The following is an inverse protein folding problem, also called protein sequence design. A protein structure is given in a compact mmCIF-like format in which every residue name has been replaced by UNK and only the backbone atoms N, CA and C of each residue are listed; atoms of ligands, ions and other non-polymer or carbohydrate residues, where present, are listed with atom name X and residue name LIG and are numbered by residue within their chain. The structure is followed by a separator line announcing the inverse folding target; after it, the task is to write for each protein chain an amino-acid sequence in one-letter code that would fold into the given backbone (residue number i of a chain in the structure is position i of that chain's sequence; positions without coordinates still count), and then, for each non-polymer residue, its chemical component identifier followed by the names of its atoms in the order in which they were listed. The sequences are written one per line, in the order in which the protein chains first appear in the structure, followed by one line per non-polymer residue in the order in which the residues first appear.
data_IF_112147581083
#
_entry.id   IF_112147581083
#
_cell.length_a   1.000
_cell.length_b   1.000
_cell.length_c   1.000
_cell.angle_alpha   90.00
_cell.angle_beta   90.00
_cell.angle_gamma   90.00
#
_symmetry.space_group_name_H-M   'P 1'
#
loop_
_entity.id
_entity.type
_entity.pdbx_description
1 polymer ?
#
# COMPACT_ATOMS: atom_id res chain seq x y z
N UNK A 1 7.80 10.96 24.18
CA UNK A 1 8.77 10.84 23.12
C UNK A 1 8.99 9.55 22.53
N UNK A 2 8.78 9.60 21.53
CA UNK A 2 8.40 8.78 20.36
C UNK A 2 9.92 7.32 20.66
N UNK A 3 9.92 6.29 20.28
CA UNK A 3 11.10 5.69 20.46
C UNK A 3 10.70 5.05 19.24
N UNK A 4 11.74 4.44 18.12
CA UNK A 4 11.99 3.97 17.01
C UNK A 4 12.12 2.61 17.40
N UNK A 5 12.97 1.60 18.37
CA UNK A 5 13.08 0.61 18.43
C UNK A 5 11.65 -0.09 19.12
N UNK A 6 10.80 0.58 19.52
CA UNK A 6 9.56 -0.02 20.50
C UNK A 6 9.29 -1.12 19.53
N UNK A 7 8.55 -2.44 19.87
CA UNK A 7 8.21 -3.02 19.02
C UNK A 7 6.32 -3.25 19.64
N UNK A 8 6.16 -3.43 18.19
CA UNK A 8 4.26 -3.03 17.90
C UNK A 8 4.14 -4.51 17.55
N UNK A 9 5.20 -5.27 18.46
CA UNK A 9 4.37 -7.11 18.87
C UNK A 9 3.19 -7.27 20.06
N UNK A 10 2.51 -7.88 19.90
CA UNK A 10 1.67 -8.50 21.07
C UNK A 10 2.64 -9.08 22.04
N UNK A 11 1.65 -10.04 23.26
CA UNK A 11 2.49 -10.86 24.20
C UNK A 11 2.51 -12.48 23.35
N UNK A 12 1.98 -12.27 22.06
CA UNK A 12 1.96 -14.01 21.54
C UNK A 12 3.19 -13.65 20.53
N UNK A 13 3.59 -12.77 20.39
CA UNK A 13 4.40 -12.27 19.26
C UNK A 13 3.84 -12.06 17.61
N UNK A 14 3.15 -11.70 18.06
CA UNK A 14 2.36 -11.18 16.57
C UNK A 14 1.84 -9.25 16.58
N UNK A 15 1.89 -9.73 15.50
CA UNK A 15 1.50 -7.23 15.67
C UNK A 15 0.59 -7.26 16.15
N UNK A 16 0.21 -5.92 17.21
CA UNK A 16 -0.71 -5.79 17.02
C UNK A 16 -1.15 -4.65 16.61
N UNK A 17 -2.19 -4.61 15.64
CA UNK A 17 -2.51 -3.45 14.59
C UNK A 17 -2.73 -2.18 15.43
N UNK A 18 -3.36 -1.96 17.00
CA UNK A 18 -3.31 -0.83 17.39
C UNK A 18 -2.03 -0.26 17.98
N UNK A 19 -0.61 -1.06 18.38
CA UNK A 19 0.58 -0.57 18.87
C UNK A 19 0.81 -0.41 17.33
N UNK A 20 0.41 -0.71 16.28
CA UNK A 20 1.45 -0.24 14.55
C UNK A 20 0.87 1.03 14.61
N UNK A 21 -0.56 1.31 14.34
CA UNK A 21 -1.17 2.22 14.47
C UNK A 21 -0.49 3.56 15.25
N UNK A 22 -0.48 3.27 16.73
CA UNK A 22 0.06 4.00 17.67
C UNK A 22 2.09 4.68 17.29
N UNK A 23 2.42 3.22 16.58
CA UNK A 23 3.99 3.05 16.30
C UNK A 23 3.88 4.11 14.88
N UNK A 24 3.41 4.09 13.85
CA UNK A 24 2.91 4.71 12.70
C UNK A 24 2.90 6.04 13.11
N UNK A 25 2.10 6.56 13.98
CA UNK A 25 1.34 7.91 14.51
C UNK A 25 2.68 8.84 14.77
N UNK A 26 3.47 8.14 16.13
CA UNK A 26 4.62 8.50 16.54
C UNK A 26 5.58 8.73 15.58
N UNK A 27 5.93 7.80 15.00
CA UNK A 27 7.20 7.85 13.90
C UNK A 27 6.85 9.28 12.91
N UNK A 28 5.90 9.13 12.65
CA UNK A 28 5.27 10.99 11.40
C UNK A 28 5.12 11.79 12.42
N UNK A 29 4.80 11.81 13.88
CA UNK A 29 4.62 13.15 14.48
C UNK A 29 6.36 13.89 15.08
N UNK A 30 6.87 12.54 15.00
CA UNK A 30 9.02 12.57 15.56
C UNK A 30 9.40 13.32 14.02
N UNK A 31 9.05 12.78 13.44
CA UNK A 31 9.62 12.95 11.79
C UNK A 31 8.56 14.42 11.33
N UNK A 32 7.50 14.68 11.31
CA UNK A 32 7.55 16.42 11.01
C UNK A 32 7.85 17.27 11.97
N UNK A 33 8.11 16.76 13.45
CA UNK A 33 8.60 17.87 13.90
C UNK A 33 10.42 18.05 14.07
N UNK A 34 10.51 17.10 13.15
CA UNK A 34 12.14 16.94 12.58
C UNK A 34 12.97 17.99 11.70
N UNK A 35 13.90 18.82 11.18
CA UNK A 35 14.44 19.91 10.60
C UNK A 35 14.32 19.24 9.64
N UNK A 36 13.94 17.92 9.05
CA UNK A 36 14.57 16.87 8.25
C UNK A 36 12.58 17.04 7.45
N UNK A 37 11.75 16.34 8.04
CA UNK A 37 10.04 16.84 8.05
C UNK A 37 10.17 17.92 7.69
N UNK A 38 10.45 18.79 8.58
CA UNK A 38 10.24 20.46 8.08
C UNK A 38 10.34 20.79 6.76
N UNK A 39 12.11 20.54 6.53
CA UNK A 39 12.48 21.24 4.78
C UNK A 39 11.78 19.90 3.93
N UNK A 40 11.39 19.19 4.34
CA UNK A 40 10.62 18.23 2.82
C UNK A 40 9.15 18.76 2.86
N UNK A 41 8.30 18.98 4.31
CA UNK A 41 6.56 19.61 4.00
C UNK A 41 7.03 21.16 3.10
N UNK A 42 8.32 21.96 3.65
CA UNK A 42 7.88 23.10 2.75
C UNK A 42 8.96 22.92 1.01
N UNK A 43 9.83 21.95 0.88
CA UNK A 43 9.91 21.77 -0.48
C UNK A 43 8.89 20.76 -0.98
N UNK A 44 7.72 19.83 -0.86
CA UNK A 44 6.56 19.55 -1.49
C UNK A 44 5.25 19.79 -1.10
N UNK A 45 5.45 21.02 -0.30
CA UNK A 45 4.19 20.93 0.23
C UNK A 45 3.18 20.30 1.59
N UNK A 46 3.73 18.51 1.54
CA UNK A 46 3.23 18.35 2.26
C UNK A 46 4.37 17.46 2.35
N UNK A 47 3.88 16.31 3.65
CA UNK A 47 4.66 15.00 4.48
C UNK A 47 3.40 13.98 4.26
N UNK A 48 3.23 12.73 4.12
CA UNK A 48 1.96 11.67 4.56
C UNK A 48 2.67 10.44 3.32
N UNK A 49 3.83 10.01 2.48
CA UNK A 49 3.78 9.15 1.88
C UNK A 49 4.39 7.91 3.04
N UNK A 50 5.55 8.50 3.70
CA UNK A 50 5.94 7.45 4.86
C UNK A 50 5.63 6.94 5.29
N UNK A 51 4.10 7.30 5.95
CA UNK A 51 2.92 7.08 6.70
C UNK A 51 1.80 5.84 5.95
N UNK A 52 2.37 6.14 4.69
CA UNK A 52 2.12 5.02 3.76
C UNK A 52 2.59 3.83 3.58
N UNK A 53 3.86 4.35 3.30
CA UNK A 53 5.22 3.06 3.45
C UNK A 53 5.02 2.31 4.98
N UNK A 54 5.36 3.08 5.63
CA UNK A 54 5.35 2.45 7.19
C UNK A 54 3.67 1.39 7.49
N UNK A 55 3.00 1.44 6.62
CA UNK A 55 1.53 0.78 6.61
C UNK A 55 2.03 -0.33 5.45
N UNK A 56 2.28 -0.28 4.97
CA UNK A 56 3.11 -0.99 3.98
C UNK A 56 4.11 -2.06 4.33
N UNK A 57 4.77 -1.94 5.22
CA UNK A 57 6.38 -2.46 5.81
C UNK A 57 5.90 -3.27 7.15
N UNK A 58 4.85 -2.89 7.95
CA UNK A 58 4.54 -3.65 8.41
C UNK A 58 3.16 -4.34 8.38
N UNK A 59 2.06 -4.19 7.47
CA UNK A 59 1.09 -4.74 6.82
C UNK A 59 1.35 -5.59 5.81
N UNK A 60 2.17 -5.62 4.65
CA UNK A 60 2.18 -6.76 4.00
C UNK A 60 4.02 -7.51 4.17
N UNK A 61 4.80 -7.05 4.81
CA UNK A 61 6.34 -7.58 4.94
C UNK A 61 6.30 -7.62 6.27
N UNK A 62 5.70 -7.34 7.43
CA UNK A 62 6.19 -7.53 9.24
C UNK A 62 7.62 -7.34 9.33
N UNK A 63 7.94 -6.66 8.84
CA UNK A 63 9.32 -5.65 9.09
C UNK A 63 9.31 -4.14 9.82
N UNK A 64 9.83 -3.95 10.82
CA UNK A 64 9.44 -2.04 11.15
C UNK A 64 11.13 -1.71 10.58
N UNK A 65 11.31 -0.08 10.69
CA UNK A 65 12.31 0.51 9.80
C UNK A 65 13.59 0.10 10.52
N UNK A 66 13.83 -0.35 11.49
CA UNK A 66 15.07 -0.76 12.43
C UNK A 66 15.78 -2.05 11.52
N UNK A 67 14.87 -2.84 11.26
CA UNK A 67 15.12 -4.30 10.55
C UNK A 67 15.53 -4.50 8.65
N UNK A 68 14.71 -3.01 8.16
CA UNK A 68 14.92 -3.00 6.81
C UNK A 68 15.78 -3.13 6.04
N UNK A 69 15.97 -3.86 5.01
CA UNK A 69 16.88 -3.74 3.98
C UNK A 69 16.36 -2.97 2.64
N UNK A 70 17.51 -2.91 1.46
CA UNK A 70 16.99 -2.43 0.46
C UNK A 70 16.02 -3.17 -0.16
N UNK A 71 15.84 -5.00 0.00
CA UNK A 71 15.00 -5.55 -1.23
C UNK A 71 13.55 -5.10 -0.43
N UNK A 72 13.14 -4.81 1.32
CA UNK A 72 12.19 -4.38 1.83
C UNK A 72 11.70 -3.22 1.29
N UNK A 73 12.67 -2.18 0.67
CA UNK A 73 12.17 -0.30 0.09
C UNK A 73 11.83 -1.33 -1.26
N UNK A 74 12.75 -2.03 -1.55
CA UNK A 74 12.06 -2.63 -3.27
C UNK A 74 10.87 -3.32 -3.40
N UNK A 75 10.45 -3.81 -2.82
CA UNK A 75 9.08 -4.90 -2.64
C UNK A 75 7.78 -3.66 -2.58
N UNK A 76 7.89 -2.79 -1.58
CA UNK A 76 7.11 -2.05 -1.24
C UNK A 76 7.08 -0.39 -2.54
N UNK A 77 8.29 -0.17 -3.23
CA UNK A 77 8.28 0.92 -4.31
C UNK A 77 8.00 0.41 -5.35
N UNK A 78 8.58 -0.75 -5.62
CA UNK A 78 8.40 -1.16 -7.62
C UNK A 78 7.57 -2.44 -7.63
N UNK A 79 6.37 -2.79 -6.20
CA UNK A 79 5.24 -3.91 -6.38
C UNK A 79 4.43 -3.06 -5.28
N UNK A 80 4.69 -2.84 -4.25
CA UNK A 80 3.12 -2.52 -3.59
C UNK A 80 2.34 -1.65 -3.67
N UNK A 81 3.77 0.03 -3.93
CA UNK A 81 2.72 1.41 -4.25
C UNK A 81 2.21 1.16 -5.82
N UNK A 82 3.14 0.36 -6.89
CA UNK A 82 2.11 0.57 -7.67
C UNK A 82 1.05 -0.35 -8.11
N UNK A 83 0.51 -1.54 -7.18
CA UNK A 83 -0.27 -2.28 -7.10
C UNK A 83 -1.80 -1.55 -6.44
N UNK A 84 -1.19 -0.99 -5.22
CA UNK A 84 -2.06 -0.46 -4.41
C UNK A 84 -2.64 0.82 -4.06
N UNK A 85 -1.52 1.77 -4.65
CA UNK A 85 -1.63 3.27 -4.45
C UNK A 85 -2.40 3.82 -5.60
N UNK A 86 -3.34 4.16 -5.13
CA UNK A 86 -4.04 5.42 -7.16
C UNK A 86 -3.25 6.61 -6.75
N UNK A 87 -2.40 7.10 -7.11
CA UNK A 87 -1.52 8.33 -7.64
C UNK A 87 -0.80 8.56 -9.27
N UNK A 88 -0.79 9.78 -9.10
CA UNK A 88 -0.02 9.83 -10.26
C UNK A 88 1.51 9.71 -10.16
N UNK A 89 1.93 8.89 -11.81
CA UNK A 89 3.24 8.77 -12.06
C UNK A 89 4.13 9.73 -11.39
N UNK A 90 4.04 11.47 -11.58
CA UNK A 90 4.43 12.40 -11.09
C UNK A 90 5.10 12.17 -9.93
N UNK A 91 4.30 12.01 -9.01
CA UNK A 91 4.37 12.12 -7.24
C UNK A 91 5.54 11.05 -7.24
N UNK A 92 6.29 10.42 -8.19
CA UNK A 92 7.68 9.59 -7.83
C UNK A 92 8.60 10.57 -6.60
N UNK A 93 8.73 11.84 -7.25
CA UNK A 93 9.69 12.80 -6.74
C UNK A 93 9.66 12.80 -5.30
N UNK A 94 8.39 13.46 -4.98
CA UNK A 94 7.76 13.04 -3.72
C UNK A 94 7.37 12.05 -2.95
N UNK A 95 7.53 10.46 -3.29
CA UNK A 95 7.69 9.49 -2.68
C UNK A 95 8.88 9.50 -2.18
N UNK A 96 9.88 9.30 -3.15
CA UNK A 96 11.30 9.33 -3.09
C UNK A 96 11.65 9.99 -2.30
N UNK A 97 12.01 11.18 -2.43
CA UNK A 97 11.99 12.69 -1.52
C UNK A 97 11.64 12.82 -0.53
N UNK A 98 10.37 12.53 0.23
CA UNK A 98 10.19 12.06 1.44
C UNK A 98 10.73 10.89 2.11
N UNK A 99 10.68 9.95 2.09
CA UNK A 99 11.82 8.60 2.29
C UNK A 99 12.72 8.67 2.44
N UNK A 100 13.54 9.87 1.35
CA UNK A 100 15.11 9.45 1.92
C UNK A 100 15.10 10.25 2.97
N UNK A 101 14.17 11.90 3.17
CA UNK A 101 14.41 12.74 4.30
C UNK A 101 14.07 11.84 5.73
N UNK A 102 12.87 11.21 5.40
CA UNK A 102 12.57 10.20 6.66
C UNK A 102 14.01 9.03 7.11
N UNK A 103 14.81 8.87 5.80
CA UNK A 103 15.50 7.82 6.75
C UNK A 103 16.99 8.73 6.89
N UNK A 104 17.20 10.03 6.90
CA UNK A 104 17.87 10.89 7.18
C UNK A 104 17.55 11.34 8.71
N UNK A 105 16.13 11.51 8.66
CA UNK A 105 15.83 11.90 10.16
C UNK A 105 16.39 10.86 11.27
N UNK A 106 15.92 9.69 10.66
CA UNK A 106 16.24 8.20 11.56
C UNK A 106 17.59 8.01 11.65
N UNK A 107 18.47 8.54 11.14
CA UNK A 107 20.05 8.35 10.62
C UNK A 107 20.68 9.07 12.12
N UNK A 108 20.08 10.71 11.72
CA UNK A 108 20.39 11.76 12.96
C UNK A 108 19.70 11.46 14.39
N UNK A 109 18.61 11.36 14.39
CA UNK A 109 18.08 10.76 15.82
C UNK A 109 18.37 9.96 16.39
N UNK A 110 18.20 8.61 15.69
CA UNK A 110 17.85 7.35 16.01
C UNK A 110 19.01 6.22 16.04
N UNK A 111 20.29 6.97 15.38
CA UNK A 111 21.59 6.05 14.71
C UNK A 111 21.39 4.76 14.00
N UNK A 112 20.26 4.74 13.28
CA UNK A 112 19.99 3.42 12.27
C UNK A 112 20.95 3.02 12.13
N UNK A 113 21.93 1.98 11.98
CA UNK A 113 22.65 1.15 11.33
C UNK A 113 22.51 1.12 9.42
N UNK A 114 21.13 0.90 9.51
CA UNK A 114 21.05 0.79 8.25
C UNK A 114 20.40 2.09 7.36
N UNK A 115 20.44 3.12 8.18
CA UNK A 115 19.60 4.33 7.37
C UNK A 115 20.55 5.00 6.52
N UNK A 116 21.95 4.84 6.55
CA UNK A 116 22.75 5.95 5.37
C UNK A 116 23.06 4.91 3.93
N UNK A 117 23.26 3.36 4.29
CA UNK A 117 22.65 2.96 3.00
C UNK A 117 21.22 3.11 2.21
N UNK A 118 20.42 3.35 2.92
CA UNK A 118 19.02 3.65 2.45
C UNK A 118 18.76 4.97 1.75
N UNK A 119 19.54 5.77 2.68
CA UNK A 119 19.44 7.33 2.18
C UNK A 119 20.38 7.07 0.78
N UNK A 120 21.49 6.38 0.63
CA UNK A 120 22.12 6.36 -0.80
C UNK A 120 21.49 5.92 -1.30
N UNK A 121 20.48 4.63 -1.01
CA UNK A 121 20.18 3.93 -2.47
C UNK A 121 18.42 4.87 -2.61
N UNK A 122 18.18 5.70 -2.23
CA UNK A 122 16.98 6.56 -2.58
C UNK A 122 16.92 7.14 -3.85
N UNK A 123 17.73 7.35 -4.30
CA UNK A 123 18.17 8.56 -5.50
C UNK A 123 17.59 8.96 -6.57
N UNK A 124 17.49 9.78 -7.97
CA UNK A 124 16.90 10.30 -8.88
C UNK A 124 17.15 8.44 -10.12
N UNK A 125 17.60 7.77 -9.87
CA UNK A 125 17.61 6.27 -10.75
C UNK A 125 15.67 5.85 -9.72
N UNK A 126 16.14 5.59 -8.52
CA UNK A 126 15.01 5.22 -7.63
C UNK A 126 13.44 5.69 -8.13
N UNK A 127 13.57 7.19 -8.27
CA UNK A 127 12.41 8.22 -8.46
C UNK A 127 11.89 7.92 -10.23
N UNK A 128 13.03 7.55 -11.11
CA UNK A 128 12.75 7.00 -12.65
C UNK A 128 12.05 6.08 -12.50
N UNK A 129 12.52 4.81 -11.69
CA UNK A 129 11.77 3.73 -11.82
C UNK A 129 10.51 3.48 -11.08
N UNK A 130 10.44 4.06 -10.25
CA UNK A 130 9.04 4.43 -9.39
C UNK A 130 8.14 5.08 -10.39
N UNK A 131 8.34 6.22 -10.94
CA UNK A 131 7.69 6.84 -11.83
C UNK A 131 7.47 5.86 -13.18
N UNK A 132 8.13 5.13 -13.68
CA UNK A 132 7.67 4.18 -14.83
C UNK A 132 6.75 3.21 -14.08
N UNK A 133 7.04 2.24 -13.19
CA UNK A 133 5.85 1.36 -12.15
C UNK A 133 4.77 1.96 -12.07
N UNK A 134 4.83 3.28 -11.64
CA UNK A 134 3.57 3.80 -11.19
C UNK A 134 2.58 4.24 -12.41
N UNK A 135 3.36 4.33 -13.62
CA UNK A 135 2.69 4.91 -15.16
C UNK A 135 2.25 3.41 -15.78
N UNK A 136 3.01 2.00 -15.51
CA UNK A 136 2.22 0.98 -16.15
C UNK A 136 1.39 0.34 -14.99
N UNK A 137 0.27 0.25 -16.18
CA UNK A 137 -1.62 -0.71 -15.82
C UNK A 137 -0.69 -1.93 -15.53
N UNK A 138 -0.06 -2.65 -16.25
CA UNK A 138 0.08 -4.16 -15.97
C UNK A 138 0.58 -4.32 -14.56
N UNK A 139 1.58 -3.45 -13.71
CA UNK A 139 1.14 -3.36 -12.11
C UNK A 139 0.31 -3.19 -10.97
N UNK A 140 -1.21 -3.17 -11.82
CA UNK A 140 -1.89 -2.10 -10.95
C UNK A 140 -2.44 -3.55 -10.68
N UNK A 141 -3.17 -3.42 -8.86
CA UNK A 141 -3.92 -4.42 -8.80
C UNK A 141 -5.78 -4.19 -8.94
N UNK A 142 -6.09 -5.14 -8.82
CA UNK A 142 -7.57 -5.13 -8.86
C UNK A 142 -8.63 -3.82 -8.64
N UNK A 143 -8.31 -3.79 -7.59
CA UNK A 143 -9.20 -2.49 -6.61
C UNK A 143 -8.62 -1.31 -7.98
N UNK A 144 -7.28 -0.96 -7.76
CA UNK A 144 -6.71 0.52 -8.60
C UNK A 144 -7.34 0.46 -10.24
N UNK A 145 -6.61 -0.68 -10.52
CA UNK A 145 -7.35 -1.00 -12.15
C UNK A 145 -9.21 -0.26 -11.95
N UNK A 146 -10.02 -0.85 -11.92
CA UNK A 146 -10.85 -0.32 -11.42
C UNK A 146 -11.17 1.20 -11.47
N UNK A 147 -10.44 1.46 -10.00
CA UNK A 147 -10.34 3.17 -9.86
C UNK A 147 -9.89 3.92 -11.37
N UNK A 148 -8.78 3.30 -12.10
CA UNK A 148 -8.43 3.94 -12.92
C UNK A 148 -9.17 3.75 -13.77
N UNK A 149 -10.05 2.82 -14.47
CA UNK A 149 -11.12 2.50 -15.60
C UNK A 149 -12.17 3.71 -15.34
N UNK A 150 -12.52 4.02 -13.63
CA UNK A 150 -13.38 4.95 -13.81
C UNK A 150 -13.31 6.47 -14.35
N UNK A 151 -11.89 6.68 -13.52
CA UNK A 151 -11.59 7.88 -13.35
C UNK A 151 -11.62 8.27 -15.25
N UNK A 152 -10.91 7.16 -16.71
CA UNK A 152 -10.77 6.92 -17.82
C UNK A 152 -11.92 7.38 -18.28
N UNK A 153 -13.31 6.77 -17.85
CA UNK A 153 -14.48 7.00 -18.07
C UNK A 153 -15.26 8.55 -17.75
N UNK A 154 -14.30 9.13 -17.20
CA UNK A 154 -15.06 10.86 -16.68
C UNK A 154 -15.82 10.29 -15.45
N UNK A 155 -15.39 9.77 -14.50
CA UNK A 155 -16.42 9.12 -13.60
C UNK A 155 -15.42 9.92 -12.14
N UNK A 156 -16.07 10.71 -11.50
CA UNK A 156 -15.35 10.76 -10.13
C UNK A 156 -15.65 9.95 -9.10
N UNK A 157 -13.82 9.06 -9.37
CA UNK A 157 -13.97 7.82 -8.55
C UNK A 157 -13.19 8.56 -7.33
N UNK A 158 -13.67 9.76 -6.60
CA UNK A 158 -13.40 10.10 -5.54
C UNK A 158 -14.33 10.14 -4.33
N UNK A 159 -15.55 9.79 -4.98
CA UNK A 159 -17.00 10.16 -4.58
C UNK A 159 -17.54 8.66 -4.25
N UNK A 160 -18.33 8.46 -3.46
CA UNK A 160 -19.20 7.31 -2.90
C UNK A 160 -20.23 7.23 -4.01
N UNK A 161 -20.44 8.43 -4.98
CA UNK A 161 -21.70 8.40 -5.91
C UNK A 161 -20.94 8.53 -7.13
N UNK A 162 -19.86 9.00 -7.47
CA UNK A 162 -18.76 8.51 -8.31
C UNK A 162 -18.93 7.05 -8.49
N UNK A 163 -18.51 6.89 -7.76
CA UNK A 163 -18.29 4.90 -7.52
C UNK A 163 -19.33 3.87 -7.66
N UNK A 164 -20.31 4.45 -7.08
CA UNK A 164 -21.78 3.85 -7.72
C UNK A 164 -22.57 3.67 -8.91
N UNK A 165 -22.23 5.43 -9.74
CA UNK A 165 -22.35 5.31 -10.98
C UNK A 165 -21.59 4.66 -11.98
N UNK A 166 -20.32 4.53 -11.47
CA UNK A 166 -19.22 3.73 -12.41
C UNK A 166 -19.62 2.28 -12.03
N UNK A 167 -19.61 1.86 -10.79
CA UNK A 167 -20.34 0.60 -10.75
C UNK A 167 -21.53 -0.14 -11.42
N UNK A 168 -22.35 0.90 -11.69
CA UNK A 168 -24.06 0.77 -12.42
C UNK A 168 -23.55 0.70 -14.07
N UNK A 169 -22.32 1.56 -14.31
CA UNK A 169 -22.53 1.77 -16.16
C UNK A 169 -21.75 0.08 -16.56
N UNK A 170 -20.75 -0.24 -15.64
CA UNK A 170 -19.50 -1.33 -15.94
C UNK A 170 -20.38 -2.26 -15.94
N UNK A 171 -21.42 -2.78 -14.65
CA UNK A 171 -22.35 -4.02 -14.83
C UNK A 171 -23.07 -4.08 -15.41
N UNK A 172 -23.78 -2.82 -16.35
CA UNK A 172 -24.67 -2.81 -17.50
C UNK A 172 -24.00 -3.43 -18.63
N UNK A 173 -22.31 -2.77 -19.34
CA UNK A 173 -21.66 -2.80 -20.28
C UNK A 173 -21.38 -4.65 -20.08
N UNK A 174 -21.16 -5.21 -18.65
CA UNK A 174 -20.73 -6.79 -18.87
C UNK A 174 -22.25 -7.39 -19.43
N UNK A 175 -23.53 -6.88 -18.66
CA UNK A 175 -24.62 -7.67 -19.18
C UNK A 175 -25.18 -7.21 -20.45
N UNK A 176 -24.50 -6.42 -21.27
CA UNK A 176 -24.81 -6.38 -23.21
C UNK A 176 -23.54 -7.07 -23.46
N UNK A 177 -22.61 -7.56 -22.78
CA UNK A 177 -21.75 -8.35 -23.80
C UNK A 177 -22.31 -10.10 -23.50
N UNK A 178 -22.46 -10.14 -22.33
CA UNK A 178 -23.17 -11.23 -22.26
C UNK A 178 -24.39 -11.90 -23.06
N UNK A 179 -25.56 -10.35 -23.94
CA UNK A 179 -26.53 -11.07 -24.27
C UNK A 179 -26.45 -11.04 -25.43
N UNK A 180 -25.08 -10.41 -26.04
CA UNK A 180 -24.52 -9.91 -27.68
C UNK A 180 -23.64 -10.95 -28.38
N UNK A 181 -24.22 -12.09 -28.11
CA UNK A 181 -23.45 -13.37 -28.92
C UNK A 181 -23.05 -12.79 -30.15
N UNK A 182 -22.16 -12.85 -30.89
CA UNK A 182 -21.84 -12.49 -32.33
C UNK A 182 -22.46 -10.95 -32.76
N UNK A 183 -21.63 -9.68 -32.85
CA UNK A 183 -21.37 -9.48 -33.89
C UNK A 183 -20.23 -8.53 -33.95
N UNK A 184 -19.56 -8.38 -35.33
CA UNK A 184 -18.29 -7.72 -35.12
C UNK A 184 -18.79 -5.97 -34.76
N UNK A 185 -18.23 -5.31 -33.75
CA UNK A 185 -17.94 -4.00 -33.91
C UNK A 185 -16.55 -3.59 -33.50
N UNK A 186 -15.27 -2.81 -33.56
CA UNK A 186 -13.69 -2.62 -33.14
C UNK A 186 -14.01 -1.29 -32.15
N UNK A 187 -14.02 -1.67 -31.20
CA UNK A 187 -13.58 -1.02 -29.65
C UNK A 187 -12.21 -1.86 -29.43
N UNK A 188 -10.81 -1.19 -29.05
CA UNK A 188 -9.83 -1.74 -28.44
C UNK A 188 -9.97 -3.11 -27.93
N UNK A 189 -9.55 -4.15 -28.32
CA UNK A 189 -9.47 -5.27 -27.48
C UNK A 189 -8.51 -5.69 -26.66
N UNK A 190 -8.86 -4.92 -25.10
CA UNK A 190 -8.43 -5.47 -23.89
C UNK A 190 -9.37 -6.34 -23.24
N UNK A 191 -8.90 -7.61 -23.60
CA UNK A 191 -8.95 -9.02 -22.49
C UNK A 191 -8.52 -8.47 -20.84
N UNK A 192 -9.35 -8.86 -20.20
CA UNK A 192 -8.82 -8.92 -18.98
C UNK A 192 -7.88 -9.95 -18.95
N UNK A 193 -6.66 -9.70 -18.30
CA UNK A 193 -5.47 -10.51 -17.63
C UNK A 193 -5.80 -11.71 -17.06
N UNK A 194 -6.02 -12.81 -18.24
CA UNK A 194 -6.01 -13.93 -17.21
C UNK A 194 -4.97 -14.39 -16.34
N UNK A 195 -5.40 -14.96 -15.16
CA UNK A 195 -4.62 -14.52 -13.95
C UNK A 195 -3.50 -14.87 -14.28
N UNK A 196 -2.10 -14.33 -13.68
CA UNK A 196 -1.01 -14.97 -14.07
C UNK A 196 -0.97 -16.23 -13.22
N UNK A 197 -0.46 -16.93 -14.20
CA UNK A 197 -0.06 -18.51 -13.63
C UNK A 197 0.97 -18.12 -11.85
N UNK A 198 -0.22 -18.45 -10.88
CA UNK A 198 0.37 -18.31 -9.70
C UNK A 198 2.19 -18.42 -9.84
N UNK A 199 2.07 -17.00 -9.54
CA UNK A 199 3.91 -16.48 -9.13
C UNK A 199 4.47 -17.49 -8.23
N UNK A 200 5.62 -18.68 -8.60
CA UNK A 200 6.20 -19.70 -7.80
C UNK A 200 6.06 -18.96 -5.87
N UNK A 201 5.56 -19.58 -5.23
CA UNK A 201 5.63 -18.95 -4.08
C UNK A 201 7.47 -18.38 -3.78
N UNK A 202 7.55 -17.28 -3.62
CA UNK A 202 8.87 -17.55 -2.85
C UNK A 202 8.46 -17.68 -1.18
N UNK A 203 9.59 -18.41 -0.82
CA UNK A 203 9.59 -19.09 0.24
C UNK A 203 9.97 -17.63 1.46
N UNK A 204 8.50 -16.95 1.84
CA UNK A 204 8.21 -16.34 2.79
C UNK A 204 7.77 -17.11 4.18
N UNK A 205 8.25 -16.85 5.14
CA UNK A 205 8.00 -17.40 6.49
C UNK A 205 6.04 -16.31 6.72
N UNK A 206 5.23 -17.44 6.34
CA UNK A 206 3.97 -16.89 6.20
C UNK A 206 3.49 -16.23 7.85
N UNK A 207 3.87 -14.69 7.77
CA UNK A 207 2.63 -14.46 8.61
C UNK A 207 1.59 -13.74 7.75
N UNK A 208 0.54 -13.76 8.48
CA UNK A 208 -0.66 -13.65 7.57
C UNK A 208 -0.39 -11.69 7.61
N UNK A 209 -1.02 -11.61 6.08
CA UNK A 209 -1.24 -10.05 6.12
C UNK A 209 -1.89 -9.28 7.46
N UNK A 210 -2.28 -7.97 7.21
CA UNK A 210 -3.25 -7.57 8.26
C UNK A 210 -4.66 -7.60 7.77
N UNK A 211 -5.28 -7.75 6.12
CA UNK A 211 -6.71 -8.08 5.82
C UNK A 211 -6.79 -9.25 6.05
N UNK A 212 -6.00 -10.78 6.44
CA UNK A 212 -6.17 -12.07 6.70
C UNK A 212 -6.35 -12.05 8.12
N UNK A 213 -5.58 -11.21 8.86
CA UNK A 213 -5.41 -10.55 10.23
C UNK A 213 -7.03 -10.55 10.51
N UNK A 214 -7.72 -9.58 10.28
CA UNK A 214 -9.06 -8.78 10.42
C UNK A 214 -9.61 -9.78 10.06
N UNK A 215 -10.00 -10.40 9.13
CA UNK A 215 -10.55 -11.48 8.66
C UNK A 215 -10.92 -12.81 9.50
N UNK A 216 -9.28 -13.26 9.81
CA UNK A 216 -9.76 -14.20 11.04
C UNK A 216 -10.12 -13.48 12.33
N UNK A 217 -10.02 -12.55 13.40
CA UNK A 217 -10.01 -12.14 13.78
C UNK A 217 -11.95 -11.68 13.72
N UNK A 218 -12.22 -11.22 12.81
CA UNK A 218 -13.81 -11.02 12.51
C UNK A 218 -14.57 -12.94 12.37
N UNK A 219 -13.89 -13.47 12.11
CA UNK A 219 -14.41 -15.08 12.36
C UNK A 219 -14.10 -15.23 13.68
N UNK A 220 -13.59 -14.90 14.59
CA UNK A 220 -12.95 -15.88 15.73
C UNK A 220 -13.78 -15.28 16.60
N UNK A 221 -14.41 -13.77 16.80
CA UNK A 221 -15.46 -12.81 17.21
C UNK A 221 -17.13 -13.86 16.89
N UNK A 222 -17.23 -13.56 15.85
CA UNK A 222 -18.30 -14.51 15.06
C UNK A 222 -18.55 -16.03 15.69
N UNK A 223 -17.47 -16.72 16.10
CA UNK A 223 -18.02 -17.78 16.66
C UNK A 223 -17.79 -17.63 18.40
N UNK A 224 -17.23 -17.05 18.77
CA UNK A 224 -17.20 -16.53 19.98
C UNK A 224 -18.42 -16.13 20.84
N UNK A 225 -19.09 -15.65 19.37
CA UNK A 225 -20.68 -14.62 20.22
C UNK A 225 -21.69 -15.75 19.84
N UNK A 226 -21.70 -17.05 19.23
CA UNK A 226 -22.62 -17.90 18.96
C UNK A 226 -23.06 -19.17 20.32
N UNK A 227 -24.16 -18.45 21.01
CA UNK A 227 -24.63 -19.26 22.48
C UNK A 227 -25.01 -20.81 21.36
N UNK A 228 -24.29 -21.59 22.57
CA UNK A 228 -23.95 -23.17 22.61
C UNK A 228 -25.30 -23.39 22.41
N UNK A 229 -26.54 -23.98 21.47
CA UNK A 229 -28.13 -24.69 21.20
C UNK A 229 -27.73 -25.57 22.43
N UNK A 230 -27.98 -25.32 23.70
CA UNK A 230 -28.24 -26.77 24.29
C UNK A 230 -29.49 -27.46 23.39
N UNK A 231 -29.01 -28.86 22.68
CA UNK A 231 -30.25 -29.96 22.79
C UNK A 231 -30.67 -30.40 23.75
N UNK A 232 -31.63 -30.40 23.98
CA UNK A 232 -32.70 -31.03 24.02
C UNK A 232 -33.01 -32.64 23.38
#
# INVERSE_FOLDING_TARGET
MFDIHQSPIDEDGDWDDGRVEDYCNGAMDAFAESPEGTACAEYFGSIGWTQTFLYYAFSYLGTSPTEMSQRDIDEILFDLFPRKTSTEPETANEIVGELRAFWQFLEREYQLANAPALVKYLNANVEQRLKRELSNPDNFGIAKSFVMMGQESGFDMTTQEGMNQFMAAYNASLMSRQRGGNSDTAVSRYQPPVAPPAARPARVATKLSIDERKSREKLRRQKLGKPRRKRR
#
